data_IF_243765335761
#
_entry.id   IF_243765335761
#
_cell.length_a   1.000
_cell.length_b   1.000
_cell.length_c   1.000
_cell.angle_alpha   90.00
_cell.angle_beta   90.00
_cell.angle_gamma   90.00
#
_symmetry.space_group_name_H-M   'P 1'
#
loop_
_entity.id
_entity.type
_entity.pdbx_description
1 polymer ?
#
# COMPACT_ATOMS: atom_id res chain seq x y z
N UNK A 1 23.83 -28.49 19.79
CA UNK A 1 22.69 -28.02 19.20
C UNK A 1 22.40 -27.33 18.42
N UNK A 2 22.87 -27.03 17.15
CA UNK A 2 22.97 -26.14 16.21
C UNK A 2 21.59 -26.38 15.66
N UNK A 3 20.27 -24.92 15.98
CA UNK A 3 19.08 -25.05 15.17
C UNK A 3 19.13 -24.56 13.89
N UNK A 4 19.32 -25.83 12.99
CA UNK A 4 19.59 -25.61 11.21
C UNK A 4 18.26 -24.84 11.45
N UNK A 5 18.16 -24.30 11.46
CA UNK A 5 16.66 -23.60 10.75
C UNK A 5 15.98 -24.07 9.50
N UNK A 6 14.86 -24.64 9.50
CA UNK A 6 14.29 -25.51 9.13
C UNK A 6 14.17 -24.81 7.40
N UNK A 7 14.93 -25.05 6.08
CA UNK A 7 15.53 -24.27 5.04
C UNK A 7 13.77 -24.33 4.43
N UNK A 8 13.21 -25.50 4.82
CA UNK A 8 11.28 -25.10 3.94
C UNK A 8 10.65 -23.86 4.99
N UNK A 9 11.08 -23.64 6.15
CA UNK A 9 10.58 -22.68 6.95
C UNK A 9 10.87 -21.02 6.65
N UNK A 10 12.47 -20.89 5.92
CA UNK A 10 12.79 -20.10 5.62
C UNK A 10 12.39 -19.30 4.28
N UNK A 11 11.97 -20.89 3.48
CA UNK A 11 11.28 -20.06 2.10
C UNK A 11 9.77 -19.77 2.04
N UNK A 12 8.79 -20.30 3.32
CA UNK A 12 7.89 -20.27 3.31
C UNK A 12 7.91 -18.34 4.11
N UNK A 13 8.51 -18.29 4.92
CA UNK A 13 8.59 -16.99 5.29
C UNK A 13 8.57 -15.87 4.22
N UNK A 14 9.45 -15.76 3.44
CA UNK A 14 10.38 -15.21 2.15
C UNK A 14 9.03 -15.07 1.62
N UNK A 15 8.22 -16.72 0.68
CA UNK A 15 6.81 -16.35 0.32
C UNK A 15 5.92 -15.67 0.68
N UNK A 16 5.50 -15.69 2.24
CA UNK A 16 4.71 -14.71 3.05
C UNK A 16 5.22 -13.58 2.75
N UNK A 17 6.35 -13.02 3.16
CA UNK A 17 6.37 -11.55 2.77
C UNK A 17 6.83 -11.01 1.07
N UNK A 18 7.09 -11.50 0.43
CA UNK A 18 6.65 -11.59 -0.94
C UNK A 18 5.27 -11.61 -1.55
N UNK A 19 4.31 -11.96 -0.59
CA UNK A 19 2.49 -12.10 -1.24
C UNK A 19 2.20 -11.13 -0.07
N UNK A 20 2.64 -10.72 0.92
CA UNK A 20 2.16 -9.27 1.84
C UNK A 20 2.34 -8.37 0.95
N UNK A 21 3.75 -8.35 0.60
CA UNK A 21 4.31 -6.83 -0.18
C UNK A 21 3.25 -6.54 -1.33
N UNK A 22 3.11 -8.12 -2.13
CA UNK A 22 2.28 -7.82 -3.46
C UNK A 22 0.91 -6.90 -3.16
N UNK A 23 0.43 -7.74 -1.72
CA UNK A 23 -1.20 -7.02 -1.26
C UNK A 23 -0.66 -5.41 -1.02
N UNK A 24 0.24 -5.70 0.27
CA UNK A 24 0.44 -3.94 -0.22
C UNK A 24 0.71 -3.17 -1.14
N UNK A 25 1.65 -3.68 -2.38
CA UNK A 25 1.74 -2.75 -3.58
C UNK A 25 -0.21 -2.84 -3.77
N UNK A 26 -0.77 -3.35 -4.35
CA UNK A 26 -2.17 -3.59 -4.89
C UNK A 26 -2.74 -2.69 -4.22
N UNK A 27 -2.95 -2.22 -2.68
CA UNK A 27 -3.55 -1.35 -1.77
C UNK A 27 -3.33 -0.37 -1.77
N UNK A 28 -1.62 0.17 -2.04
CA UNK A 28 -0.76 1.31 -1.85
C UNK A 28 -1.44 1.97 -3.04
N UNK A 29 -2.13 1.73 -4.16
CA UNK A 29 -2.51 2.47 -5.16
C UNK A 29 -4.25 1.93 -5.54
N UNK A 30 -4.54 1.53 -4.42
CA UNK A 30 -5.94 1.18 -4.63
C UNK A 30 -7.12 1.85 -3.17
N UNK A 31 -7.85 2.38 -3.34
CA UNK A 31 -8.61 2.85 -1.90
C UNK A 31 -7.46 3.77 -1.57
N UNK A 32 -7.91 3.91 0.13
CA UNK A 32 -7.16 5.00 0.79
C UNK A 32 -5.97 4.63 1.38
N UNK A 33 -4.43 4.98 1.09
CA UNK A 33 -3.71 4.28 1.02
C UNK A 33 -3.07 4.37 2.74
N UNK A 34 -3.01 3.55 3.84
CA UNK A 34 -2.52 3.41 4.57
C UNK A 34 -1.41 2.87 5.38
N UNK A 35 -0.10 2.76 4.41
CA UNK A 35 1.08 2.35 4.81
C UNK A 35 1.92 2.19 3.33
N UNK A 36 2.87 2.99 3.01
CA UNK A 36 3.91 2.26 1.58
C UNK A 36 3.90 1.61 1.65
N UNK A 37 4.61 0.94 0.34
CA UNK A 37 5.24 -0.67 -0.15
C UNK A 37 7.02 -0.27 0.54
N UNK A 38 7.35 1.40 0.70
CA UNK A 38 8.63 1.06 2.02
C UNK A 38 8.35 1.16 3.39
N UNK A 39 7.05 0.32 3.76
CA UNK A 39 6.47 0.85 4.94
C UNK A 39 6.84 2.29 5.75
N UNK A 40 6.66 3.19 4.50
CA UNK A 40 6.45 4.70 5.25
C UNK A 40 5.84 4.95 5.78
N UNK A 41 5.07 6.41 6.52
CA UNK A 41 4.29 6.61 6.90
C UNK A 41 3.33 7.59 5.76
N UNK A 42 1.97 7.49 5.35
CA UNK A 42 1.18 8.43 4.85
C UNK A 42 1.01 9.78 5.26
N UNK A 43 1.16 10.79 4.53
CA UNK A 43 0.76 12.27 4.88
C UNK A 43 0.47 12.78 3.47
N UNK A 44 -0.31 13.91 3.74
CA UNK A 44 -1.02 14.36 3.04
C UNK A 44 -0.32 15.79 2.42
N UNK A 45 -0.45 15.72 1.41
CA UNK A 45 0.48 16.88 0.21
C UNK A 45 -0.74 17.65 -0.68
N UNK A 46 -0.62 18.70 -0.95
CA UNK A 46 -1.31 19.58 -1.60
C UNK A 46 -0.64 20.34 -2.60
N UNK A 47 -0.81 20.25 -4.02
CA UNK A 47 -0.42 20.56 -5.35
C UNK A 47 -0.53 22.29 -5.41
N UNK A 48 -0.08 22.87 -6.18
CA UNK A 48 -0.54 24.11 -6.69
C UNK A 48 -1.74 24.52 -7.28
N UNK A 49 -2.82 23.50 -7.50
CA UNK A 49 -3.88 23.69 -8.03
C UNK A 49 -4.93 23.37 -6.75
N UNK A 50 -4.33 23.13 -5.40
CA UNK A 50 -5.50 23.03 -4.19
C UNK A 50 -5.99 21.58 -4.48
N UNK A 51 -5.22 20.85 -5.17
CA UNK A 51 -5.80 19.42 -5.06
C UNK A 51 -4.68 18.47 -4.12
N UNK A 52 -5.23 17.75 -3.29
CA UNK A 52 -4.93 16.61 -1.86
C UNK A 52 -4.28 15.50 -2.83
N UNK A 53 -3.00 15.08 -2.25
CA UNK A 53 -2.74 13.20 -2.60
C UNK A 53 -2.30 13.12 -0.96
N UNK A 54 -2.94 11.48 -1.28
CA UNK A 54 -1.95 10.80 -0.35
C UNK A 54 -0.66 10.42 -0.41
N UNK A 55 0.58 10.84 0.13
CA UNK A 55 2.08 10.93 -0.33
C UNK A 55 2.62 10.00 0.45
N UNK A 56 3.59 8.87 0.02
CA UNK A 56 4.40 8.66 1.58
C UNK A 56 5.72 9.68 1.72
N UNK A 57 5.75 9.55 3.38
CA UNK A 57 6.45 10.62 3.85
C UNK A 57 8.09 10.68 3.04
N UNK A 58 8.49 9.76 2.79
CA UNK A 58 10.01 9.79 2.03
C UNK A 58 9.89 9.43 0.58
N UNK A 59 8.65 10.06 -0.20
CA UNK A 59 8.44 9.77 -1.20
C UNK A 59 9.88 9.64 -2.48
N UNK A 60 9.83 9.05 -3.18
CA UNK A 60 10.70 9.00 -4.03
C UNK A 60 9.77 8.74 -5.74
N UNK A 61 9.90 9.33 -6.61
CA UNK A 61 9.60 9.31 -7.84
C UNK A 61 9.76 8.43 -8.58
N UNK A 62 9.99 6.62 -7.78
CA UNK A 62 10.09 5.69 -8.26
C UNK A 62 9.10 4.82 -9.23
N UNK A 63 7.76 4.94 -9.05
CA UNK A 63 6.69 4.64 -9.47
C UNK A 63 6.60 3.20 -8.03
N UNK A 64 7.11 2.99 -7.07
CA UNK A 64 6.98 2.57 -5.98
C UNK A 64 6.51 3.25 -5.04
N UNK A 65 7.01 4.12 -4.48
CA UNK A 65 5.80 5.20 -3.33
C UNK A 65 4.66 5.60 -4.10
N UNK A 66 3.73 5.15 -3.02
CA UNK A 66 2.41 5.74 -3.06
C UNK A 66 2.35 7.64 -3.43
N UNK A 67 1.95 7.84 -4.20
CA UNK A 67 1.21 8.87 -4.30
C UNK A 67 -0.26 9.18 -5.05
N UNK A 68 -1.14 9.03 -4.28
CA UNK A 68 -2.22 8.70 -4.83
C UNK A 68 -3.47 9.91 -4.40
N UNK A 69 -4.46 10.41 -5.22
CA UNK A 69 -5.13 11.19 -4.81
C UNK A 69 -6.29 11.16 -4.56
N UNK A 70 -6.31 11.97 -3.37
CA UNK A 70 -7.43 11.54 -2.29
C UNK A 70 -8.94 11.64 -2.76
N UNK A 71 -9.52 11.81 -3.69
CA UNK A 71 -10.56 11.98 -4.03
C UNK A 71 -10.82 10.46 -4.85
N UNK A 72 -9.94 10.27 -5.59
CA UNK A 72 -10.01 9.08 -6.51
C UNK A 72 -10.01 8.17 -5.29
N UNK A 73 -8.82 7.79 -4.21
CA UNK A 73 -8.93 7.14 -3.24
C UNK A 73 -9.93 6.91 -2.61
N UNK A 74 -11.07 7.92 -2.18
CA UNK A 74 -12.56 7.98 -1.44
C UNK A 74 -13.25 7.21 -2.23
N UNK A 75 -13.41 7.53 -3.87
CA UNK A 75 -13.83 6.84 -4.95
C UNK A 75 -14.23 5.22 -4.77
N UNK A 76 -13.19 5.11 -4.67
CA UNK A 76 -12.77 3.42 -4.86
C UNK A 76 -13.42 2.87 -4.02
N UNK A 77 -12.91 3.63 -2.53
CA UNK A 77 -13.45 3.31 -1.87
C UNK A 77 -15.04 2.74 -1.44
N UNK A 78 -15.65 4.03 -1.86
CA UNK A 78 -17.27 3.96 -2.01
C UNK A 78 -17.44 2.69 -2.95
N UNK A 79 -16.63 2.70 -3.99
CA UNK A 79 -16.94 1.45 -5.06
C UNK A 79 -16.90 0.05 -4.54
N UNK A 80 -15.52 -0.16 -3.44
CA UNK A 80 -15.75 -1.21 -3.11
C UNK A 80 -17.04 -1.24 -1.66
N UNK A 81 -16.69 -0.81 -1.34
CA UNK A 81 -18.71 -0.51 -0.11
C UNK A 81 -19.56 -0.91 -0.65
N UNK A 82 -19.73 -0.12 -2.24
CA UNK A 82 -21.14 -0.41 -2.56
C UNK A 82 -21.05 -2.25 -3.45
N UNK A 83 -19.91 -2.46 -3.72
CA UNK A 83 -19.91 -4.05 -4.29
C UNK A 83 -20.04 -5.00 -3.27
N UNK A 84 -19.58 -4.81 -1.78
CA UNK A 84 -19.62 -5.44 -0.94
C UNK A 84 -20.97 -5.52 -0.17
N UNK A 85 -22.06 -4.30 0.06
CA UNK A 85 -23.75 -4.10 0.69
C UNK A 85 -24.41 -4.38 -0.76
N UNK A 86 -24.32 -4.28 -1.86
CA UNK A 86 -25.07 -4.46 -3.14
C UNK A 86 -25.77 -3.28 -3.01
N UNK A 87 -25.91 -2.16 -2.75
CA UNK A 87 -26.49 -0.36 -2.62
C UNK A 87 -26.25 0.10 -3.59
#
# INVERSE_FOLDING_TARGET
MTDMADPYYAEMKQHKREADWLHACVYANYCIPTKCTCSGAITVDTDERERNYYVCKVYEDDGLHTRHDCLAAIEEELKELKSQYDI
#
